data_IF_713860535912
#
_entry.id   IF_713860535912
#
_cell.length_a   1.000
_cell.length_b   1.000
_cell.length_c   1.000
_cell.angle_alpha   90.00
_cell.angle_beta   90.00
_cell.angle_gamma   90.00
#
_symmetry.space_group_name_H-M   'P 1'
#
loop_
_entity.id
_entity.type
_entity.pdbx_description
1 polymer ?
#
# COMPACT_ATOMS: atom_id res chain seq x y z
N UNK A 1 -51.65 11.84 27.82
CA UNK A 1 -51.36 10.67 26.83
C UNK A 1 -49.59 10.84 26.56
N UNK A 2 -49.22 9.84 27.16
CA UNK A 2 -48.08 9.28 26.58
C UNK A 2 -47.91 7.62 25.57
N UNK A 3 -47.81 7.88 24.60
CA UNK A 3 -47.18 6.50 23.69
C UNK A 3 -46.17 5.97 23.62
N UNK A 4 -46.24 4.77 24.51
CA UNK A 4 -45.33 3.69 24.35
C UNK A 4 -45.29 3.24 23.66
N UNK A 5 -44.52 2.79 22.37
CA UNK A 5 -44.52 1.75 21.85
C UNK A 5 -43.35 0.78 22.11
N UNK A 6 -43.82 -0.16 22.84
CA UNK A 6 -42.79 -1.42 23.13
C UNK A 6 -42.86 -2.39 21.58
N UNK A 7 -41.26 -2.10 20.83
CA UNK A 7 -41.27 -3.13 20.30
C UNK A 7 -40.24 -4.32 20.88
N UNK A 8 -40.98 -5.30 20.12
CA UNK A 8 -41.23 -6.90 20.69
C UNK A 8 -39.77 -7.32 20.05
N UNK A 9 -38.84 -7.51 20.46
CA UNK A 9 -37.48 -8.75 20.64
C UNK A 9 -38.26 -9.95 19.56
N UNK A 10 -37.56 -10.17 18.37
CA UNK A 10 -37.72 -11.16 16.89
C UNK A 10 -35.94 -11.39 16.77
N UNK A 11 -35.10 -11.91 17.45
CA UNK A 11 -34.40 -12.75 17.39
C UNK A 11 -34.39 -13.74 17.06
N UNK A 12 -34.62 -13.93 15.95
CA UNK A 12 -34.75 -15.79 14.82
C UNK A 12 -33.21 -15.92 15.25
N UNK A 13 -33.13 -16.96 16.20
CA UNK A 13 -32.02 -17.66 15.97
C UNK A 13 -32.29 -18.60 15.15
N UNK A 14 -31.62 -18.96 13.49
CA UNK A 14 -31.24 -19.56 12.72
C UNK A 14 -30.46 -20.59 13.31
N UNK A 15 -31.30 -21.66 14.30
CA UNK A 15 -30.23 -23.18 14.06
C UNK A 15 -30.08 -23.93 12.95
N UNK A 16 -28.71 -23.16 12.60
CA UNK A 16 -28.37 -23.83 11.36
C UNK A 16 -28.07 -25.53 11.97
N UNK A 17 -28.48 -26.46 11.50
CA UNK A 17 -27.52 -27.50 11.31
C UNK A 17 -26.42 -27.60 11.79
N UNK A 18 -26.00 -28.27 13.04
CA UNK A 18 -24.71 -28.08 13.44
C UNK A 18 -24.26 -29.35 12.48
N UNK A 19 -24.19 -29.14 11.08
CA UNK A 19 -23.00 -30.20 10.17
C UNK A 19 -21.83 -30.60 11.50
N UNK A 20 -21.50 -31.49 11.78
CA UNK A 20 -20.74 -32.02 12.27
C UNK A 20 -19.56 -31.79 11.55
N UNK A 21 -18.54 -30.57 11.10
CA UNK A 21 -17.84 -30.58 10.60
C UNK A 21 -16.47 -31.17 10.62
N UNK A 22 -16.23 -32.01 9.79
CA UNK A 22 -15.33 -33.27 9.73
C UNK A 22 -13.91 -32.23 9.71
N UNK A 23 -13.43 -32.17 10.60
CA UNK A 23 -11.96 -31.30 11.06
C UNK A 23 -11.20 -32.17 9.12
N UNK A 24 -10.60 -31.41 8.67
CA UNK A 24 -9.75 -31.37 7.53
C UNK A 24 -8.62 -32.59 7.47
N UNK A 25 -9.36 -33.57 6.62
CA UNK A 25 -7.81 -34.62 6.96
C UNK A 25 -7.14 -34.72 5.60
N UNK A 26 -5.67 -35.39 6.09
CA UNK A 26 -4.79 -35.65 5.24
C UNK A 26 -5.10 -36.86 4.63
N UNK A 27 -4.45 -36.59 3.47
CA UNK A 27 -4.17 -37.59 2.17
C UNK A 27 -2.97 -37.50 1.93
N UNK A 28 -2.45 -38.98 1.54
CA UNK A 28 -0.62 -39.20 0.80
C UNK A 28 -1.24 -38.77 -0.79
N UNK A 29 -1.75 -39.07 -1.35
CA UNK A 29 -2.12 -38.57 -2.46
C UNK A 29 -3.44 -37.78 -3.31
N UNK A 30 -3.12 -37.02 -3.93
CA UNK A 30 -4.36 -36.37 -5.07
C UNK A 30 -4.73 -37.11 -5.09
N UNK A 31 -4.86 -38.27 -5.74
CA UNK A 31 -6.04 -39.06 -6.44
C UNK A 31 -7.18 -39.63 -5.34
N UNK A 32 -6.05 -40.10 -4.15
CA UNK A 32 -6.96 -39.91 -2.85
C UNK A 32 -7.90 -39.18 -1.96
N UNK A 33 -7.61 -37.86 -2.51
CA UNK A 33 -7.97 -36.65 -2.15
C UNK A 33 -9.23 -36.37 -2.83
N UNK A 34 -8.84 -36.23 -4.05
CA UNK A 34 -9.90 -35.91 -5.44
C UNK A 34 -11.30 -36.68 -5.24
N UNK A 35 -10.77 -37.97 -4.50
CA UNK A 35 -11.98 -38.77 -4.09
C UNK A 35 -13.00 -38.69 -3.17
N UNK A 36 -12.60 -37.59 -2.77
CA UNK A 36 -13.03 -37.31 -0.80
C UNK A 36 -13.41 -35.55 -0.80
N UNK A 37 -12.83 -35.18 -2.55
CA UNK A 37 -12.65 -33.37 -1.61
C UNK A 37 -14.33 -33.10 -1.76
N UNK A 38 -14.38 -32.04 -1.14
CA UNK A 38 -15.61 -31.39 -1.09
C UNK A 38 -15.68 -29.98 -1.29
N UNK A 39 -16.32 -28.76 -1.64
CA UNK A 39 -16.36 -27.60 -1.60
C UNK A 39 -15.30 -26.94 -0.98
N UNK A 40 -14.85 -27.37 -0.15
CA UNK A 40 -13.65 -26.68 0.76
C UNK A 40 -12.45 -26.57 -0.07
N UNK A 41 -11.90 -27.78 -1.43
CA UNK A 41 -11.25 -27.69 -2.09
C UNK A 41 -9.77 -28.62 -1.16
N UNK A 42 -8.69 -27.82 -1.97
CA UNK A 42 -7.42 -28.20 -1.67
C UNK A 42 -6.79 -27.48 -0.75
N UNK A 43 -5.87 -28.16 0.01
CA UNK A 43 -4.75 -27.05 0.77
C UNK A 43 -3.06 -28.28 0.52
N UNK A 44 -2.62 -27.57 -0.17
CA UNK A 44 -1.18 -27.83 -0.50
C UNK A 44 -0.31 -27.34 0.64
N UNK A 45 0.76 -28.42 1.51
CA UNK A 45 1.32 -27.79 2.49
C UNK A 45 3.06 -28.45 1.20
N UNK A 46 3.40 -27.00 0.97
CA UNK A 46 4.53 -27.62 -0.06
C UNK A 46 5.73 -27.03 1.00
N UNK A 47 6.59 -28.10 0.71
CA UNK A 47 8.23 -28.11 1.29
C UNK A 47 9.36 -28.42 0.42
N UNK A 48 10.49 -27.76 1.53
CA UNK A 48 12.08 -28.40 0.21
C UNK A 48 12.36 -29.87 1.12
N UNK A 49 11.61 -30.78 0.85
CA UNK A 49 12.58 -32.18 0.89
C UNK A 49 13.94 -32.42 1.24
N UNK A 50 14.37 -32.10 1.86
CA UNK A 50 16.06 -33.17 2.16
C UNK A 50 16.94 -31.69 1.68
N UNK A 51 17.06 -31.03 1.39
CA UNK A 51 17.70 -29.69 1.31
C UNK A 51 17.04 -28.73 2.04
N UNK A 52 15.99 -27.99 3.07
CA UNK A 52 15.83 -27.48 4.14
C UNK A 52 14.61 -27.63 5.19
N UNK A 53 15.58 -28.35 5.97
CA UNK A 53 14.99 -29.16 7.28
C UNK A 53 13.91 -28.26 7.88
N UNK A 54 13.87 -27.38 7.57
CA UNK A 54 13.08 -25.88 8.73
C UNK A 54 12.00 -26.34 7.97
N UNK A 55 12.10 -25.92 6.40
CA UNK A 55 10.38 -25.37 6.06
C UNK A 55 10.21 -27.28 6.29
N UNK A 56 10.43 -28.32 5.66
CA UNK A 56 10.17 -30.08 5.55
C UNK A 56 9.28 -29.80 7.14
N UNK A 57 9.77 -29.65 8.40
CA UNK A 57 9.44 -30.18 9.79
C UNK A 57 8.50 -29.01 9.97
N UNK A 58 8.47 -27.56 9.70
CA UNK A 58 7.34 -26.61 9.43
C UNK A 58 5.67 -27.03 8.95
N UNK A 59 5.83 -27.57 7.58
CA UNK A 59 4.94 -28.08 7.03
C UNK A 59 4.45 -29.27 7.63
N UNK A 60 5.21 -30.08 8.22
CA UNK A 60 4.96 -31.59 8.65
C UNK A 60 3.98 -31.36 9.92
N UNK A 61 4.44 -29.88 10.41
CA UNK A 61 4.36 -30.16 11.93
C UNK A 61 2.79 -29.31 11.79
N UNK A 62 2.63 -28.78 10.40
CA UNK A 62 1.42 -27.33 10.27
C UNK A 62 0.34 -28.65 10.20
N UNK A 63 0.35 -29.43 9.11
CA UNK A 63 -0.32 -30.36 8.37
C UNK A 63 -1.21 -31.08 9.83
N UNK A 64 -0.49 -31.58 10.88
CA UNK A 64 -0.82 -32.22 11.86
C UNK A 64 -1.66 -31.46 12.85
N UNK A 65 -1.49 -30.25 12.89
CA UNK A 65 -1.67 -29.44 13.91
C UNK A 65 -3.34 -29.30 13.87
N UNK A 66 -4.30 -29.39 15.22
CA UNK A 66 -5.52 -29.42 15.10
C UNK A 66 -6.31 -28.25 14.71
N UNK A 67 -5.61 -26.78 15.44
CA UNK A 67 -6.19 -25.59 14.96
C UNK A 67 -5.81 -25.51 13.44
N UNK A 68 -4.91 -25.95 12.84
CA UNK A 68 -4.89 -25.46 11.20
C UNK A 68 -6.46 -25.97 10.48
N UNK A 69 -6.40 -27.89 11.15
CA UNK A 69 -7.09 -29.00 10.48
C UNK A 69 -8.79 -28.11 10.50
N UNK A 70 -9.11 -27.43 12.07
CA UNK A 70 -10.30 -27.27 12.33
C UNK A 70 -10.53 -25.85 11.31
N UNK A 71 -9.35 -25.17 11.20
CA UNK A 71 -9.46 -23.69 10.33
C UNK A 71 -9.42 -23.97 8.91
N UNK A 72 -8.98 -25.27 8.47
CA UNK A 72 -8.88 -25.38 6.94
C UNK A 72 -10.40 -26.39 6.50
N UNK A 73 -11.61 -26.74 7.63
CA UNK A 73 -12.62 -26.57 7.38
C UNK A 73 -12.64 -28.24 6.89
N UNK A 74 -13.35 -28.84 5.52
CA UNK A 74 -13.74 -29.96 4.97
C UNK A 74 -12.73 -29.84 4.03
N UNK A 75 -11.18 -29.21 3.96
CA UNK A 75 -10.39 -29.04 2.99
C UNK A 75 -9.42 -30.40 2.73
N UNK A 76 -9.02 -30.88 2.02
CA UNK A 76 -7.90 -32.30 1.70
C UNK A 76 -6.90 -31.70 1.61
N UNK A 77 -5.88 -32.07 2.91
CA UNK A 77 -4.86 -31.74 3.14
C UNK A 77 -3.76 -32.70 2.30
N UNK A 78 -2.71 -32.11 1.68
CA UNK A 78 -1.68 -32.51 1.35
C UNK A 78 -0.23 -32.04 1.00
N UNK A 79 0.44 -33.14 2.12
CA UNK A 79 2.25 -32.80 2.00
C UNK A 79 2.66 -33.18 0.85
N UNK A 80 3.42 -31.68 0.35
CA UNK A 80 3.60 -31.80 -1.66
C UNK A 80 5.26 -31.80 -1.04
N UNK A 81 6.29 -32.93 -1.42
CA UNK A 81 7.55 -32.52 -0.70
C UNK A 81 8.16 -31.77 -2.19
N UNK A 82 8.79 -30.69 -2.17
CA UNK A 82 9.97 -29.96 -3.66
C UNK A 82 11.28 -30.59 -3.38
N UNK A 83 12.01 -31.11 -4.55
CA UNK A 83 13.66 -31.61 -4.12
C UNK A 83 13.87 -30.66 -5.17
N UNK A 84 15.04 -30.36 -4.73
CA UNK A 84 16.02 -28.99 -5.19
C UNK A 84 16.80 -29.95 -6.31
N UNK A 85 17.62 -31.33 -6.42
CA UNK A 85 17.80 -31.81 -7.83
C UNK A 85 16.92 -32.95 -8.23
N UNK A 86 15.94 -32.51 -8.75
CA UNK A 86 15.36 -33.38 -9.80
C UNK A 86 15.87 -34.55 -10.55
N UNK A 87 15.70 -35.97 -9.84
CA UNK A 87 16.40 -36.99 -10.51
C UNK A 87 14.84 -38.13 -11.03
N UNK A 88 15.27 -39.21 -11.91
CA UNK A 88 14.21 -39.90 -11.64
C UNK A 88 13.43 -40.10 -10.61
N UNK A 89 14.42 -41.00 -9.38
CA UNK A 89 13.65 -41.31 -8.05
C UNK A 89 12.36 -40.23 -7.37
N UNK A 90 13.39 -39.30 -7.10
CA UNK A 90 12.47 -37.81 -6.84
C UNK A 90 11.41 -37.40 -7.52
N UNK A 91 11.51 -37.64 -8.65
CA UNK A 91 10.58 -37.24 -9.39
C UNK A 91 9.49 -38.12 -9.41
N UNK A 92 9.65 -39.50 -9.18
CA UNK A 92 8.69 -40.79 -8.77
C UNK A 92 7.98 -40.62 -8.06
N UNK A 93 8.52 -40.49 -6.60
CA UNK A 93 8.27 -40.00 -5.27
C UNK A 93 7.05 -38.67 -5.39
N UNK A 94 7.78 -37.30 -6.44
CA UNK A 94 6.67 -36.42 -6.20
C UNK A 94 5.62 -37.00 -6.97
N UNK A 95 5.62 -37.61 -7.88
CA UNK A 95 4.40 -37.98 -9.17
C UNK A 95 3.43 -39.21 -7.80
N UNK A 96 4.09 -39.62 -7.23
CA UNK A 96 3.19 -40.30 -6.38
C UNK A 96 2.39 -39.76 -5.24
N UNK A 97 2.89 -38.53 -5.21
CA UNK A 97 1.81 -37.43 -4.12
C UNK A 97 0.93 -36.77 -5.14
N UNK A 98 1.61 -35.89 -5.66
CA UNK A 98 1.11 -35.31 -6.55
C UNK A 98 0.16 -35.61 -8.09
N UNK A 99 0.11 -36.80 -8.48
CA UNK A 99 -0.36 -37.43 -9.57
C UNK A 99 -0.84 -36.72 -10.62
N UNK A 100 -1.94 -36.89 -11.06
CA UNK A 100 -2.47 -36.20 -12.45
C UNK A 100 -2.12 -34.45 -12.44
N UNK A 101 -2.49 -34.36 -10.80
CA UNK A 101 -2.09 -32.64 -10.58
C UNK A 101 -1.43 -31.94 -11.04
N UNK A 102 -0.14 -32.83 -10.39
CA UNK A 102 1.37 -32.23 -10.98
C UNK A 102 1.69 -30.74 -10.13
N UNK A 103 2.35 -30.21 -9.87
CA UNK A 103 2.80 -29.28 -9.68
C UNK A 103 2.18 -27.66 -10.12
N UNK A 104 2.09 -26.73 -9.48
CA UNK A 104 1.62 -25.29 -9.94
C UNK A 104 2.94 -24.93 -10.74
N UNK A 105 2.64 -24.60 -12.08
CA UNK A 105 3.67 -23.87 -13.02
C UNK A 105 4.68 -22.56 -12.80
N UNK A 106 5.45 -22.56 -13.27
CA UNK A 106 6.29 -21.97 -12.85
C UNK A 106 7.15 -21.90 -10.98
N UNK A 107 7.21 -22.94 -10.74
CA UNK A 107 8.12 -22.95 -9.08
C UNK A 107 9.14 -21.93 -9.10
N UNK A 108 9.59 -21.68 -9.36
CA UNK A 108 10.81 -20.26 -9.79
C UNK A 108 10.52 -19.38 -8.70
N UNK A 109 8.84 -18.44 -8.91
CA UNK A 109 8.61 -17.59 -7.61
C UNK A 109 7.51 -18.14 -6.59
N UNK A 110 7.54 -19.24 -6.21
CA UNK A 110 7.40 -19.96 -4.66
C UNK A 110 8.47 -19.84 -3.77
N UNK A 111 8.03 -18.65 -2.47
CA UNK A 111 9.03 -19.06 -1.54
C UNK A 111 8.55 -20.21 -0.40
N UNK A 112 9.25 -21.22 -0.30
CA UNK A 112 9.13 -22.19 0.64
C UNK A 112 9.47 -21.90 1.98
N UNK A 113 8.58 -22.68 3.16
CA UNK A 113 7.84 -23.29 2.99
C UNK A 113 6.66 -22.58 2.18
N UNK A 114 5.55 -22.86 1.59
CA UNK A 114 4.30 -22.66 1.01
C UNK A 114 3.02 -23.85 1.25
N UNK A 115 2.24 -22.88 1.81
CA UNK A 115 0.38 -23.71 1.80
C UNK A 115 -0.02 -22.72 0.71
N UNK A 116 -0.40 -23.87 -0.57
CA UNK A 116 -1.41 -23.27 -1.65
C UNK A 116 -2.90 -23.65 -1.49
N UNK A 117 -3.74 -23.19 -1.75
CA UNK A 117 -5.61 -23.25 -2.08
C UNK A 117 -5.95 -23.44 -3.02
N UNK A 118 -6.88 -24.43 -3.34
CA UNK A 118 -7.30 -24.84 -4.53
C UNK A 118 -8.41 -25.11 -4.54
N UNK A 119 -9.69 -24.50 -5.43
CA UNK A 119 -11.33 -24.93 -4.80
C UNK A 119 -10.68 -26.91 -5.33
N UNK A 120 -12.22 -26.91 -5.31
CA UNK A 120 -12.65 -28.45 -5.58
C UNK A 120 -12.40 -29.23 -7.02
N UNK A 121 -11.76 -27.89 -8.51
CA UNK A 121 -11.74 -28.03 -9.84
C UNK A 121 -10.37 -28.10 -9.66
N UNK A 122 -9.47 -27.76 -9.15
CA UNK A 122 -8.44 -27.86 -9.29
C UNK A 122 -7.52 -26.66 -9.56
N UNK A 123 -8.74 -25.18 -9.23
CA UNK A 123 -7.85 -24.31 -9.64
C UNK A 123 -7.47 -23.05 -8.29
N UNK A 124 -6.28 -22.71 -8.35
CA UNK A 124 -5.82 -22.17 -7.48
C UNK A 124 -6.23 -20.73 -7.08
N UNK A 125 -6.45 -20.62 -5.44
CA UNK A 125 -7.03 -19.61 -5.09
C UNK A 125 -6.78 -18.57 -4.20
N UNK A 126 -5.41 -18.86 -3.75
CA UNK A 126 -4.49 -18.28 -2.70
C UNK A 126 -3.41 -18.87 -2.20
N UNK A 127 -2.32 -18.24 -1.88
CA UNK A 127 -1.22 -19.13 -1.14
C UNK A 127 -0.85 -17.71 0.36
N UNK A 128 -0.35 -19.04 0.94
CA UNK A 128 0.96 -18.14 2.27
C UNK A 128 2.07 -19.04 1.55
N UNK A 129 3.10 -18.12 1.77
CA UNK A 129 4.82 -18.58 0.93
C UNK A 129 5.70 -18.23 2.52
N UNK A 130 6.91 -18.22 2.44
CA UNK A 130 7.70 -17.85 3.36
C UNK A 130 7.74 -16.96 4.40
N UNK A 131 7.91 -16.14 4.30
CA UNK A 131 7.95 -14.88 5.12
C UNK A 131 6.70 -15.22 6.26
N UNK A 132 5.34 -15.31 5.30
CA UNK A 132 3.89 -15.71 6.63
C UNK A 132 3.91 -16.96 7.45
N UNK A 133 5.32 -17.56 6.87
CA UNK A 133 4.94 -18.93 7.90
C UNK A 133 6.15 -19.35 8.72
N UNK A 134 7.48 -18.72 8.64
CA UNK A 134 8.61 -19.23 8.86
C UNK A 134 8.55 -18.85 10.32
N UNK A 135 8.11 -17.10 10.79
CA UNK A 135 7.93 -17.36 12.16
C UNK A 135 6.91 -17.35 13.03
N UNK A 136 6.06 -17.49 12.02
CA UNK A 136 4.38 -17.38 12.27
C UNK A 136 4.28 -19.21 13.94
N UNK A 137 3.49 -18.81 14.63
CA UNK A 137 2.99 -19.71 15.39
C UNK A 137 1.96 -20.91 15.07
N UNK A 138 1.32 -21.99 15.13
CA UNK A 138 0.70 -22.52 14.39
C UNK A 138 -0.69 -22.37 14.72
N UNK A 139 -1.08 -21.46 15.68
CA UNK A 139 -2.40 -20.67 15.85
C UNK A 139 -2.33 -19.53 14.74
N UNK A 140 -1.45 -18.66 14.78
CA UNK A 140 -1.39 -17.62 13.59
C UNK A 140 -1.61 -17.96 11.97
N UNK A 141 -1.28 -19.49 12.07
CA UNK A 141 -1.46 -20.03 10.59
C UNK A 141 -2.47 -20.50 10.55
N UNK A 142 -3.37 -20.82 11.84
CA UNK A 142 -4.38 -21.25 11.60
C UNK A 142 -5.43 -19.99 11.36
N UNK A 143 -5.39 -19.07 12.11
CA UNK A 143 -5.87 -17.63 11.92
C UNK A 143 -6.05 -16.91 10.32
N UNK A 144 -4.65 -17.27 9.87
CA UNK A 144 -4.22 -17.26 8.03
C UNK A 144 -5.28 -18.05 7.29
N UNK A 145 -4.96 -19.62 7.45
CA UNK A 145 -6.47 -20.35 6.43
C UNK A 145 -7.65 -20.30 7.01
N UNK A 146 -8.09 -20.08 8.34
CA UNK A 146 -9.37 -19.66 8.64
C UNK A 146 -9.80 -18.02 7.74
N UNK A 147 -9.34 -17.54 7.39
CA UNK A 147 -9.16 -15.96 6.56
C UNK A 147 -9.52 -16.37 5.32
N UNK A 148 -8.62 -16.65 4.88
CA UNK A 148 -8.53 -17.81 3.07
C UNK A 148 -9.92 -18.49 2.89
N UNK A 149 -9.86 -19.61 3.90
CA UNK A 149 -11.71 -20.09 3.59
C UNK A 149 -12.48 -19.06 3.66
N UNK A 150 -12.75 -18.16 4.88
CA UNK A 150 -14.02 -17.22 4.55
C UNK A 150 -14.29 -16.47 3.48
N UNK A 151 -12.72 -16.03 3.31
CA UNK A 151 -12.40 -15.33 1.87
C UNK A 151 -12.98 -16.27 0.96
N UNK A 152 -12.40 -16.91 0.76
CA UNK A 152 -13.35 -18.10 -0.09
C UNK A 152 -15.32 -18.06 -0.57
N UNK A 153 -15.43 -18.30 0.51
CA UNK A 153 -16.96 -18.14 0.82
C UNK A 153 -17.42 -16.97 0.44
N UNK A 154 -17.05 -16.39 1.31
CA UNK A 154 -17.54 -14.96 0.81
C UNK A 154 -17.45 -14.33 -1.20
N UNK A 155 -16.34 -15.06 -1.07
CA UNK A 155 -16.00 -14.51 -2.60
C UNK A 155 -17.34 -15.53 -3.26
N UNK A 156 -17.78 -16.33 -3.59
CA UNK A 156 -18.39 -17.58 -3.83
C UNK A 156 -19.95 -16.93 -3.54
N UNK A 157 -20.05 -16.55 -2.32
CA UNK A 157 -21.31 -16.10 -2.33
C UNK A 157 -22.01 -14.46 -3.01
N UNK A 158 -20.78 -13.99 -3.09
CA UNK A 158 -20.83 -12.90 -4.10
C UNK A 158 -21.15 -13.17 -5.28
N UNK A 159 -20.81 -14.36 -6.46
CA UNK A 159 -20.41 -14.46 -7.16
C UNK A 159 -21.99 -15.93 -7.59
N UNK A 160 -22.63 -16.23 -6.61
CA UNK A 160 -24.37 -16.95 -6.06
C UNK A 160 -25.39 -15.70 -6.34
N UNK A 161 -25.00 -14.61 -5.38
CA UNK A 161 -25.87 -13.44 -5.78
C UNK A 161 -25.82 -12.78 -6.98
N UNK A 162 -25.08 -12.76 -7.58
CA UNK A 162 -24.74 -11.64 -9.00
C UNK A 162 -25.68 -12.80 -9.90
N UNK A 163 -25.33 -14.22 -9.82
CA UNK A 163 -26.64 -15.04 -10.43
C UNK A 163 -27.73 -15.21 -9.99
N UNK A 164 -28.15 -14.44 -8.96
CA UNK A 164 -30.10 -14.56 -8.75
C UNK A 164 -30.03 -13.06 -9.03
N UNK A 165 -29.51 -12.09 -9.66
CA UNK A 165 -29.86 -10.93 -10.25
C UNK A 165 -30.74 -11.12 -11.69
N UNK A 166 -31.56 -10.13 -12.06
CA UNK A 166 -31.74 -9.72 -13.28
C UNK A 166 -31.17 -8.42 -13.31
N UNK A 167 -30.89 -7.79 -12.71
CA UNK A 167 -30.36 -5.98 -12.85
C UNK A 167 -28.70 -6.95 -13.34
N UNK A 168 -28.88 -6.07 -14.79
CA UNK A 168 -27.34 -6.00 -15.13
C UNK A 168 -26.37 -5.24 -14.25
N UNK A 169 -26.62 -3.96 -13.78
CA UNK A 169 -25.57 -3.03 -12.71
C UNK A 169 -25.72 -3.88 -11.98
N UNK A 170 -26.60 -4.23 -11.05
CA UNK A 170 -26.24 -5.06 -9.79
C UNK A 170 -25.18 -6.04 -10.06
N UNK A 171 -25.61 -6.92 -10.84
CA UNK A 171 -24.46 -8.27 -11.52
C UNK A 171 -23.60 -7.62 -11.40
N UNK A 172 -23.16 -6.69 -11.97
CA UNK A 172 -22.14 -6.66 -12.97
C UNK A 172 -20.93 -5.99 -11.52
N UNK A 173 -21.59 -5.09 -10.48
CA UNK A 173 -21.72 -4.95 -9.46
C UNK A 173 -20.81 -6.22 -8.44
N UNK A 174 -21.88 -7.10 -8.22
CA UNK A 174 -21.65 -8.19 -7.38
C UNK A 174 -20.56 -8.88 -7.92
N UNK A 175 -20.40 -9.13 -9.34
CA UNK A 175 -19.23 -9.90 -9.34
C UNK A 175 -17.94 -8.99 -9.43
N UNK A 176 -17.60 -7.83 -9.21
CA UNK A 176 -16.74 -6.82 -9.38
C UNK A 176 -16.24 -7.03 -7.98
N UNK A 177 -17.21 -6.94 -7.22
CA UNK A 177 -17.02 -6.80 -5.77
C UNK A 177 -16.38 -8.23 -5.08
N UNK A 178 -16.69 -9.58 -6.11
CA UNK A 178 -16.38 -10.87 -5.53
C UNK A 178 -14.65 -10.33 -5.89
N UNK A 179 -14.29 -9.64 -6.90
CA UNK A 179 -12.57 -9.24 -6.92
C UNK A 179 -12.02 -9.08 -6.00
N UNK A 180 -12.57 -8.30 -5.12
CA UNK A 180 -12.43 -7.29 -4.30
C UNK A 180 -11.81 -7.80 -2.63
N UNK A 181 -12.49 -9.37 -2.68
CA UNK A 181 -12.16 -9.96 -1.35
C UNK A 181 -10.49 -10.51 -1.05
N UNK A 182 -10.45 -9.81 0.07
CA UNK A 182 -9.01 -9.84 0.17
C UNK A 182 -8.34 -11.01 0.37
N UNK A 183 -6.78 -11.16 0.34
CA UNK A 183 -6.52 -12.93 0.39
C UNK A 183 -6.79 -14.03 -0.79
N UNK A 184 -7.63 -13.30 -2.17
CA UNK A 184 -8.04 -14.24 -2.88
C UNK A 184 -7.61 -13.69 -4.19
N UNK A 185 -7.50 -14.85 -4.74
CA UNK A 185 -6.99 -14.60 -6.51
C UNK A 185 -8.57 -14.35 -7.38
N UNK A 186 -8.64 -13.57 -8.08
CA UNK A 186 -9.92 -12.87 -8.91
C UNK A 186 -9.70 -14.26 -9.73
N UNK A 187 -11.15 -14.49 -10.70
CA UNK A 187 -10.80 -15.64 -11.33
C UNK A 187 -10.92 -14.73 -12.92
N UNK A 188 -10.18 -15.72 -13.70
CA UNK A 188 -9.76 -14.90 -15.42
C UNK A 188 -10.91 -15.01 -15.74
N UNK A 189 -11.93 -16.00 -15.73
CA UNK A 189 -13.21 -15.51 -16.22
C UNK A 189 -14.05 -14.47 -16.44
N UNK A 190 -13.38 -13.74 -15.12
CA UNK A 190 -14.56 -12.67 -14.13
C UNK A 190 -14.34 -11.48 -15.26
N UNK A 191 -13.43 -10.77 -15.95
CA UNK A 191 -13.09 -10.12 -17.27
C UNK A 191 -14.23 -10.09 -18.46
N UNK A 192 -14.38 -11.32 -18.86
CA UNK A 192 -15.11 -11.74 -20.12
C UNK A 192 -16.67 -11.62 -19.66
N UNK A 193 -16.49 -12.04 -18.36
CA UNK A 193 -18.16 -11.76 -17.92
C UNK A 193 -18.94 -10.09 -17.87
N UNK A 194 -17.82 -9.47 -17.22
CA UNK A 194 -17.99 -8.29 -17.32
C UNK A 194 -18.33 -7.79 -18.75
N UNK A 195 -17.22 -8.10 -19.51
CA UNK A 195 -17.45 -7.24 -20.81
C UNK A 195 -18.80 -7.74 -21.56
N UNK A 196 -19.27 -9.31 -21.26
CA UNK A 196 -20.34 -9.43 -21.65
C UNK A 196 -21.90 -8.75 -21.23
N UNK A 197 -22.08 -8.64 -20.03
CA UNK A 197 -23.01 -8.23 -18.89
C UNK A 197 -22.87 -6.32 -19.61
N UNK A 198 -22.04 -5.63 -19.30
CA UNK A 198 -21.49 -4.25 -19.94
C UNK A 198 -20.33 -4.42 -21.02
N UNK A 199 -20.72 -4.47 -22.15
CA UNK A 199 -19.82 -4.52 -22.96
C UNK A 199 -19.22 -2.96 -23.06
N UNK A 200 -19.76 -1.79 -23.26
CA UNK A 200 -19.49 -0.53 -22.71
C UNK A 200 -18.80 -0.13 -22.02
N UNK A 201 -18.83 -0.71 -20.55
CA UNK A 201 -18.19 -0.28 -19.18
C UNK A 201 -18.95 0.85 -18.62
N UNK A 202 -20.35 1.10 -18.81
CA UNK A 202 -20.63 2.32 -18.57
C UNK A 202 -20.79 2.04 -16.75
N UNK A 203 -20.59 0.79 -16.15
CA UNK A 203 -20.35 1.14 -14.73
C UNK A 203 -19.23 0.95 -14.25
N UNK A 204 -17.91 1.16 -15.05
CA UNK A 204 -16.22 1.21 -14.84
C UNK A 204 -15.63 0.35 -14.38
N UNK A 205 -16.52 -1.20 -14.35
CA UNK A 205 -15.62 -2.15 -13.49
C UNK A 205 -14.73 -2.85 -14.02
N UNK A 206 -14.77 -2.84 -15.29
CA UNK A 206 -13.53 -4.06 -16.37
C UNK A 206 -12.41 -2.50 -16.27
N UNK A 207 -13.07 -1.30 -16.73
CA UNK A 207 -11.90 -0.51 -16.71
C UNK A 207 -10.90 -0.31 -14.90
N UNK A 208 -11.76 -0.35 -14.09
CA UNK A 208 -11.32 -0.65 -12.75
C UNK A 208 -10.30 -1.65 -12.60
N UNK A 209 -10.62 -3.26 -13.08
CA UNK A 209 -9.77 -4.21 -12.82
C UNK A 209 -9.00 -3.92 -13.96
N UNK A 210 -8.54 -3.53 -15.20
CA UNK A 210 -8.08 -2.83 -15.88
C UNK A 210 -6.58 -1.85 -15.11
N UNK A 211 -7.10 -1.33 -14.31
CA UNK A 211 -6.50 -0.07 -14.23
C UNK A 211 -5.48 -0.36 -13.04
N UNK A 212 -4.48 -0.69 -12.93
CA UNK A 212 -3.28 -0.80 -12.20
C UNK A 212 -2.03 0.97 -12.49
N UNK A 213 -2.35 1.44 -11.12
CA UNK A 213 -1.42 2.75 -11.14
C UNK A 213 0.02 2.50 -10.46
N UNK A 214 0.70 2.34 -10.99
CA UNK A 214 2.14 1.93 -10.49
C UNK A 214 3.36 3.17 -10.36
N UNK A 215 4.12 3.61 -10.09
CA UNK A 215 5.32 4.67 -10.05
C UNK A 215 6.21 3.57 -10.65
N UNK A 216 6.71 3.92 -11.84
CA UNK A 216 7.79 3.28 -12.38
C UNK A 216 9.60 3.81 -11.27
N UNK A 217 10.26 2.97 -11.97
CA UNK A 217 11.78 3.36 -11.25
C UNK A 217 12.29 4.40 -12.18
N UNK A 218 12.89 5.50 -11.99
CA UNK A 218 13.14 6.85 -12.78
C UNK A 218 12.16 7.56 -13.39
N UNK A 219 10.74 7.50 -13.24
CA UNK A 219 9.93 8.29 -13.76
C UNK A 219 9.71 9.28 -12.75
N UNK A 220 9.73 10.31 -14.20
CA UNK A 220 9.44 12.15 -13.94
C UNK A 220 8.60 12.26 -12.84
N UNK A 221 8.36 13.34 -11.94
CA UNK A 221 7.25 13.88 -11.28
C UNK A 221 6.01 14.34 -12.25
N UNK A 222 6.35 15.11 -13.28
CA UNK A 222 5.43 15.82 -14.45
C UNK A 222 5.07 14.46 -15.05
N UNK A 223 5.61 13.49 -15.35
CA UNK A 223 5.23 12.22 -16.35
C UNK A 223 3.82 11.98 -15.34
N UNK A 224 4.54 11.63 -13.75
CA UNK A 224 3.28 10.67 -12.68
C UNK A 224 1.98 11.73 -12.95
N UNK A 225 2.23 12.93 -12.47
CA UNK A 225 1.60 13.89 -12.34
C UNK A 225 0.30 14.13 -13.37
N UNK A 226 1.18 13.75 -14.90
CA UNK A 226 0.44 13.48 -16.16
C UNK A 226 -1.19 12.30 -16.02
N UNK A 227 0.03 11.36 -15.42
CA UNK A 227 -0.79 10.00 -15.45
C UNK A 227 -2.20 10.22 -14.33
N UNK A 228 -1.48 10.69 -13.41
CA UNK A 228 -3.10 10.44 -12.81
C UNK A 228 -4.07 11.68 -13.26
N UNK A 229 -3.41 12.91 -13.21
CA UNK A 229 -4.76 13.26 -13.66
C UNK A 229 -5.51 13.05 -15.15
N UNK A 230 -5.03 12.17 -15.92
CA UNK A 230 -5.73 11.78 -17.11
C UNK A 230 -6.50 10.78 -16.24
N UNK A 231 -5.86 10.01 -15.80
CA UNK A 231 -6.80 8.43 -14.37
C UNK A 231 -7.69 9.16 -13.82
N UNK A 232 -7.35 10.77 -13.20
CA UNK A 232 -8.71 11.49 -12.64
C UNK A 232 -9.99 11.53 -13.58
N UNK A 233 -9.24 11.87 -14.66
CA UNK A 233 -10.66 12.56 -15.56
C UNK A 233 -11.55 11.45 -16.47
N UNK A 234 -10.72 9.89 -16.08
CA UNK A 234 -11.42 8.86 -16.69
C UNK A 234 -12.54 7.83 -16.14
N UNK A 235 -13.57 8.76 -16.25
CA UNK A 235 -15.84 7.91 -15.88
C UNK A 235 -15.18 6.99 -15.61
N UNK A 236 -14.74 5.62 -16.43
CA UNK A 236 -14.58 4.96 -16.16
C UNK A 236 -13.74 4.48 -14.51
N UNK A 237 -13.48 4.62 -14.43
CA UNK A 237 -12.30 4.17 -12.99
C UNK A 237 -13.17 4.75 -11.89
N UNK A 238 -13.65 3.85 -10.92
CA UNK A 238 -14.21 3.60 -10.22
C UNK A 238 -13.59 4.55 -8.42
N UNK A 239 -14.09 5.58 -7.94
CA UNK A 239 -13.47 6.36 -7.21
C UNK A 239 -12.54 6.03 -5.86
N UNK A 240 -12.77 4.71 -5.37
CA UNK A 240 -11.48 4.28 -4.81
C UNK A 240 -10.55 3.91 -5.50
N UNK A 241 -10.29 3.38 -6.28
CA UNK A 241 -9.23 3.59 -7.05
C UNK A 241 -8.61 4.53 -7.96
N UNK A 242 -8.64 5.50 -8.25
CA UNK A 242 -8.36 7.16 -8.18
C UNK A 242 -8.12 7.68 -6.98
N UNK A 243 -8.56 7.23 -5.75
CA UNK A 243 -8.41 7.68 -4.28
C UNK A 243 -6.96 6.90 -3.70
N UNK A 244 -6.75 5.72 -4.53
CA UNK A 244 -5.65 4.86 -4.28
C UNK A 244 -4.43 5.57 -4.93
N UNK A 245 -4.79 5.84 -6.26
CA UNK A 245 -3.68 6.14 -7.19
C UNK A 245 -3.02 7.45 -6.83
N UNK A 246 -4.11 8.58 -6.11
CA UNK A 246 -3.75 9.99 -5.18
C UNK A 246 -2.96 9.23 -3.94
N UNK A 247 -3.38 8.34 -3.22
CA UNK A 247 -2.60 8.10 -1.86
C UNK A 247 -1.26 7.22 -2.30
N UNK A 248 -0.72 6.90 -3.39
CA UNK A 248 0.50 6.38 -4.21
C UNK A 248 1.32 7.55 -4.67
N UNK A 249 0.86 8.62 -5.09
CA UNK A 249 1.69 9.67 -5.57
C UNK A 249 1.49 10.51 -4.80
N UNK A 250 0.69 10.86 -3.81
CA UNK A 250 1.33 11.93 -2.53
C UNK A 250 2.37 11.05 -1.44
N UNK A 251 2.05 9.87 -1.46
CA UNK A 251 3.58 9.12 -0.55
C UNK A 251 4.90 9.19 -1.00
N UNK A 252 4.40 8.60 -2.69
CA UNK A 252 5.77 8.79 -3.27
C UNK A 252 6.51 10.77 -3.58
N UNK A 253 5.69 11.52 -3.74
CA UNK A 253 5.83 12.96 -3.82
C UNK A 253 6.71 13.12 -2.07
N UNK A 254 6.22 13.00 -1.31
CA UNK A 254 6.48 12.93 0.18
C UNK A 254 7.76 12.26 0.33
N UNK A 255 8.10 11.40 -0.20
CA UNK A 255 8.98 10.27 0.24
C UNK A 255 10.80 11.25 -0.94
N UNK A 256 10.21 11.45 -2.16
CA UNK A 256 11.42 11.73 -2.90
C UNK A 256 11.46 12.90 -2.85
N UNK A 257 10.49 14.04 -3.08
CA UNK A 257 10.32 15.43 -2.80
C UNK A 257 10.47 16.60 -1.10
N UNK A 258 10.00 15.88 -0.36
CA UNK A 258 9.52 16.04 1.01
C UNK A 258 8.46 16.93 1.04
N UNK A 259 7.82 17.43 1.99
CA UNK A 259 6.87 18.28 2.63
C UNK A 259 6.37 19.33 2.02
N UNK A 260 7.86 19.77 1.52
CA UNK A 260 7.39 21.84 1.20
C UNK A 260 7.37 21.41 -0.30
N UNK A 261 8.37 20.98 -1.40
CA UNK A 261 8.13 20.71 -2.71
C UNK A 261 7.18 20.14 -3.05
N UNK A 262 7.10 19.25 -2.75
CA UNK A 262 5.63 17.79 -2.64
C UNK A 262 4.44 19.22 -2.27
N UNK A 263 4.47 19.94 -1.22
CA UNK A 263 3.14 20.27 -0.51
C UNK A 263 2.12 20.73 -1.52
N UNK A 264 2.27 21.69 -2.77
CA UNK A 264 1.42 21.53 -3.38
C UNK A 264 0.40 20.76 -4.04
N UNK A 265 1.42 19.37 -4.02
CA UNK A 265 0.99 18.78 -5.17
C UNK A 265 0.30 17.71 -4.64
N UNK A 266 0.64 17.60 -3.01
CA UNK A 266 -0.10 16.87 -1.54
C UNK A 266 -1.38 17.60 -1.49
N UNK A 267 -1.38 18.85 -1.19
CA UNK A 267 -2.73 19.32 -1.37
C UNK A 267 -3.62 19.15 -1.81
N UNK A 268 -3.68 19.26 -3.44
CA UNK A 268 -4.29 19.21 -4.69
C UNK A 268 -4.54 17.72 -4.64
N UNK A 269 -3.72 16.70 -4.17
CA UNK A 269 -4.67 15.55 -4.50
C UNK A 269 -5.19 14.47 -2.95
N UNK A 270 -4.93 15.15 -2.20
CA UNK A 270 -5.35 14.84 -0.87
C UNK A 270 -6.61 15.68 -0.71
N UNK A 271 -6.93 16.69 -1.22
CA UNK A 271 -8.95 17.66 -1.77
C UNK A 271 -9.47 16.80 -2.66
N UNK A 272 -8.64 16.08 -3.64
CA UNK A 272 -9.49 15.00 -4.93
C UNK A 272 -9.62 13.52 -4.07
N UNK A 273 -8.41 13.39 -3.15
CA UNK A 273 -9.07 11.95 -2.60
C UNK A 273 -10.14 12.30 -1.66
N UNK A 274 -10.22 13.29 -0.79
CA UNK A 274 -11.25 13.40 0.13
C UNK A 274 -12.81 13.51 -0.98
N UNK A 275 -12.68 14.23 -1.86
CA UNK A 275 -14.21 14.45 -2.55
C UNK A 275 -14.55 13.55 -3.35
N UNK A 276 -13.64 12.53 -3.87
CA UNK A 276 -14.04 11.27 -4.69
C UNK A 276 -14.89 10.92 -3.53
N UNK A 277 -14.53 10.08 -2.23
CA UNK A 277 -15.30 9.47 -1.38
C UNK A 277 -15.17 9.79 0.05
N UNK A 278 -15.38 10.40 0.52
CA UNK A 278 -15.11 11.15 2.02
C UNK A 278 -15.12 10.29 3.24
N UNK A 279 -15.93 9.43 3.24
CA UNK A 279 -16.10 8.44 4.00
C UNK A 279 -15.47 7.48 4.27
N UNK A 280 -14.70 7.34 2.95
CA UNK A 280 -13.24 6.11 2.57
C UNK A 280 -12.48 6.57 3.86
N UNK A 281 -11.66 5.17 4.22
CA UNK A 281 -10.55 5.48 4.77
C UNK A 281 -9.69 6.52 4.69
N UNK A 282 -9.35 6.49 3.17
CA UNK A 282 -8.55 7.46 2.40
C UNK A 282 -8.97 8.85 2.23
N UNK A 283 -10.50 8.90 2.00
CA UNK A 283 -10.78 10.25 2.54
C UNK A 283 -10.88 10.98 3.63
N UNK A 284 -11.10 10.53 4.80
CA UNK A 284 -11.19 10.58 6.07
C UNK A 284 -9.43 10.98 6.59
N UNK A 285 -8.36 10.14 5.65
CA UNK A 285 -7.01 10.40 5.94
C UNK A 285 -6.37 12.02 5.32
N UNK A 286 -7.19 12.36 4.21
CA UNK A 286 -7.04 13.12 3.59
C UNK A 286 -6.65 14.53 4.45
N UNK A 287 -7.91 15.03 5.59
CA UNK A 287 -7.43 16.40 6.32
C UNK A 287 -5.98 16.12 6.87
N UNK A 288 -5.70 15.00 7.61
CA UNK A 288 -4.68 14.50 8.46
C UNK A 288 -3.24 14.62 7.70
N UNK A 289 -3.21 13.77 6.09
CA UNK A 289 -2.09 14.40 5.22
C UNK A 289 -1.64 15.94 4.89
N UNK A 290 -2.71 16.80 4.53
CA UNK A 290 -2.64 18.41 4.49
C UNK A 290 -2.16 18.70 5.39
N UNK A 291 -2.72 18.61 6.76
CA UNK A 291 -2.13 19.00 7.82
C UNK A 291 -0.66 18.70 8.59
N UNK A 292 -0.28 17.24 8.86
CA UNK A 292 0.84 16.90 8.94
C UNK A 292 1.78 16.57 8.19
N UNK A 293 1.76 16.40 6.94
CA UNK A 293 2.85 16.17 5.81
C UNK A 293 2.85 17.09 4.95
N UNK A 294 1.66 18.08 4.88
CA UNK A 294 2.51 19.94 4.39
C UNK A 294 2.65 20.64 5.66
N UNK A 295 3.69 20.28 6.32
CA UNK A 295 4.31 21.40 7.70
C UNK A 295 4.49 22.38 6.73
N UNK A 296 4.37 23.54 6.95
CA UNK A 296 4.90 24.95 7.27
C UNK A 296 6.12 24.95 7.43
N UNK A 297 7.05 25.25 6.65
CA UNK A 297 8.48 25.55 7.29
C UNK A 297 8.35 27.20 7.93
N UNK A 298 8.71 27.06 8.88
CA UNK A 298 8.81 28.15 10.10
C UNK A 298 10.27 29.01 10.56
N UNK A 299 10.42 30.06 10.63
CA UNK A 299 11.54 30.58 11.07
C UNK A 299 12.10 29.60 12.48
N UNK A 300 11.06 29.75 13.42
CA UNK A 300 11.49 28.87 14.40
C UNK A 300 11.91 27.60 14.36
N UNK A 301 12.27 26.69 13.29
CA UNK A 301 12.45 25.45 13.09
C UNK A 301 14.12 25.14 13.23
N UNK A 302 14.63 26.44 12.42
CA UNK A 302 15.77 26.38 11.82
C UNK A 302 16.05 25.27 10.69
N UNK A 303 16.80 24.84 10.19
CA UNK A 303 16.89 23.58 9.33
C UNK A 303 17.74 22.72 9.59
N UNK A 304 17.36 21.36 8.90
CA UNK A 304 17.51 20.12 9.02
C UNK A 304 17.23 19.18 7.67
N UNK A 305 18.11 18.19 7.51
CA UNK A 305 17.81 17.01 6.17
C UNK A 305 16.53 16.94 5.88
N UNK A 306 15.77 16.71 6.94
CA UNK A 306 14.29 16.17 7.10
C UNK A 306 13.57 16.99 6.15
N UNK A 307 13.81 18.85 5.91
CA UNK A 307 13.32 19.52 5.43
C UNK A 307 13.92 20.15 3.95
N UNK A 308 14.82 19.93 4.12
CA UNK A 308 16.19 19.95 2.58
C UNK A 308 15.37 19.14 1.80
N UNK A 309 15.22 19.32 0.44
CA UNK A 309 14.73 18.56 -0.62
C UNK A 309 16.18 17.99 -1.45
N UNK A 310 15.83 17.04 -1.73
CA UNK A 310 16.90 15.88 -2.31
C UNK A 310 17.71 16.87 -3.75
N UNK A 311 16.56 17.67 -4.67
CA UNK A 311 16.65 17.97 -5.68
C UNK A 311 16.96 19.84 -5.38
N UNK A 312 17.63 20.66 -6.22
CA UNK A 312 17.87 22.34 -6.06
C UNK A 312 16.60 22.87 -6.13
N UNK A 313 15.34 22.70 -5.19
CA UNK A 313 14.34 23.75 -5.53
C UNK A 313 14.24 24.04 -4.71
N UNK A 314 13.50 26.07 -5.01
CA UNK A 314 13.25 26.91 -4.05
C UNK A 314 12.30 26.27 -2.53
N UNK A 315 12.51 26.93 -1.57
CA UNK A 315 12.02 26.20 -0.46
C UNK A 315 11.31 27.24 0.33
N UNK A 316 10.17 28.15 0.81
CA UNK A 316 9.50 28.90 1.55
C UNK A 316 9.37 28.83 3.04
N UNK A 317 10.30 29.84 3.47
CA UNK A 317 9.97 29.86 5.19
C UNK A 317 9.17 31.15 5.94
N UNK A 318 8.51 30.72 6.30
CA UNK A 318 7.56 31.58 6.84
C UNK A 318 7.94 32.16 8.20
N UNK A 319 7.25 33.00 8.89
CA UNK A 319 6.92 33.65 10.09
C UNK A 319 8.29 34.23 10.06
N UNK A 320 9.02 34.80 9.23
CA UNK A 320 10.19 35.77 9.34
C UNK A 320 10.45 36.78 9.55
N UNK A 321 11.06 37.66 11.08
CA UNK A 321 10.66 38.45 11.92
C UNK A 321 11.64 39.75 11.26
N UNK A 322 10.88 40.15 9.56
CA UNK A 322 11.50 41.48 8.97
C UNK A 322 10.27 41.41 8.33
N UNK A 323 9.72 43.26 8.84
CA UNK A 323 8.86 43.52 8.98
C UNK A 323 8.50 44.99 8.53
N UNK A 324 10.23 45.74 9.00
CA UNK A 324 10.07 46.82 9.26
C UNK A 324 11.16 47.01 7.91
N UNK A 325 11.31 48.15 7.32
CA UNK A 325 13.00 48.68 6.97
C UNK A 325 13.90 48.60 7.27
N UNK A 326 15.09 48.37 7.46
CA UNK A 326 16.27 48.16 7.59
C UNK A 326 17.45 47.40 7.03
N UNK A 327 18.68 47.21 7.73
CA UNK A 327 19.42 46.04 7.60
C UNK A 327 19.59 45.17 8.25
N UNK A 328 19.06 43.35 7.31
CA UNK A 328 19.21 42.72 8.09
C UNK A 328 20.34 41.31 7.81
N UNK A 329 20.83 40.94 8.52
CA UNK A 329 21.61 39.36 8.76
C UNK A 329 20.90 38.09 8.76
N UNK A 330 20.91 37.07 8.03
CA UNK A 330 20.76 36.05 7.49
C UNK A 330 21.24 35.14 8.10
N UNK A 331 21.57 34.82 9.11
CA UNK A 331 22.77 33.82 9.37
C UNK A 331 22.32 31.96 9.67
N UNK A 332 23.02 31.60 8.97
CA UNK A 332 22.81 30.06 8.93
C UNK A 332 23.74 29.43 9.62
N UNK A 333 23.28 28.31 10.38
CA UNK A 333 24.62 27.83 11.61
C UNK A 333 24.15 26.60 11.95
N UNK A 334 25.41 25.57 11.84
CA UNK A 334 25.58 24.25 12.16
C UNK A 334 25.60 24.18 13.77
N UNK A 335 24.37 23.58 14.19
CA UNK A 335 24.42 23.00 15.76
C UNK A 335 24.86 21.77 15.98
N UNK A 336 24.41 20.71 15.41
CA UNK A 336 24.61 18.82 15.25
C UNK A 336 24.53 18.39 14.24
N UNK A 337 25.91 17.61 13.89
CA UNK A 337 26.24 17.29 12.76
C UNK A 337 27.56 16.95 12.27
N UNK A 338 28.07 16.73 11.25
CA UNK A 338 29.21 16.44 10.48
C UNK A 338 28.93 17.29 8.91
N UNK A 339 27.60 16.91 8.60
CA UNK A 339 27.95 17.23 7.38
C UNK A 339 26.95 18.45 6.74
N UNK A 340 27.58 19.79 5.84
CA UNK A 340 27.12 20.59 5.51
C UNK A 340 25.79 20.73 4.31
N UNK A 341 25.34 22.28 4.60
CA UNK A 341 24.11 22.56 3.89
C UNK A 341 24.80 23.64 2.76
N UNK A 342 24.47 23.44 1.81
CA UNK A 342 24.73 24.54 0.48
C UNK A 342 23.62 25.20 0.41
N UNK A 343 23.23 26.35 0.18
CA UNK A 343 23.00 27.56 -0.02
C UNK A 343 22.95 27.96 -1.40
N UNK A 344 22.47 27.30 -2.27
CA UNK A 344 22.59 27.76 -4.01
C UNK A 344 22.19 29.75 -3.99
N UNK A 345 21.22 29.83 -3.11
CA UNK A 345 20.29 31.20 -3.30
C UNK A 345 19.21 31.48 -1.81
N UNK A 346 19.30 32.76 -1.59
CA UNK A 346 18.98 33.21 -0.69
C UNK A 346 17.70 34.34 -1.02
N UNK A 347 16.39 34.61 -0.82
CA UNK A 347 15.23 35.63 -1.63
C UNK A 347 14.68 36.13 -0.18
N UNK A 348 14.13 37.44 -0.23
CA UNK A 348 13.23 37.68 0.67
C UNK A 348 11.87 37.98 -0.49
N UNK A 349 10.84 37.67 0.41
CA UNK A 349 9.63 37.61 -0.35
C UNK A 349 8.69 38.61 0.25
N UNK A 350 7.88 39.09 0.03
CA UNK A 350 6.44 39.72 0.45
C UNK A 350 5.14 39.47 -0.20
N UNK A 351 4.73 38.34 0.30
CA UNK A 351 3.74 37.32 -0.87
C UNK A 351 4.51 36.93 -1.57
N UNK A 352 4.11 37.41 -2.78
CA UNK A 352 4.23 37.14 -4.24
C UNK A 352 6.06 37.62 -4.69
N UNK A 353 6.15 38.87 -4.23
CA UNK A 353 6.89 40.03 -4.38
C UNK A 353 8.34 39.43 -4.06
N UNK A 354 8.93 39.35 -5.00
CA UNK A 354 10.70 39.42 -4.34
C UNK A 354 11.36 40.89 -3.97
N UNK A 355 11.63 41.01 -2.86
CA UNK A 355 12.20 42.44 -2.36
C UNK A 355 13.43 42.21 -2.02
N UNK A 356 14.66 41.24 -1.95
CA UNK A 356 15.67 41.45 -2.20
C UNK A 356 16.36 39.95 -2.18
N UNK A 357 17.50 39.78 -2.75
CA UNK A 357 17.96 38.12 -3.47
C UNK A 357 19.50 38.15 -3.36
N UNK A 358 20.11 37.22 -2.68
CA UNK A 358 21.35 36.98 -3.10
C UNK A 358 21.49 35.25 -3.69
N UNK A 359 21.99 35.32 -5.04
CA UNK A 359 22.07 34.50 -5.54
C UNK A 359 23.56 33.25 -5.24
N UNK A 360 24.69 34.25 -4.60
CA UNK A 360 25.59 33.67 -4.49
C UNK A 360 25.89 32.36 -3.24
N UNK A 361 26.63 30.88 -4.06
CA UNK A 361 26.30 30.18 -2.95
C UNK A 361 26.91 30.42 -2.11
N UNK A 362 26.73 29.65 -0.86
CA UNK A 362 27.64 29.70 0.42
C UNK A 362 27.20 28.41 0.63
N UNK A 363 28.13 27.79 1.86
CA UNK A 363 27.82 26.12 2.56
C UNK A 363 28.46 26.43 4.13
N UNK A 364 27.53 26.08 4.83
CA UNK A 364 27.59 25.66 6.29
C UNK A 364 28.01 24.21 6.38
N UNK A 365 28.84 24.27 7.14
CA UNK A 365 29.92 22.93 7.25
C UNK A 365 30.51 22.60 8.71
N UNK A 366 31.22 21.29 8.99
CA UNK A 366 32.10 21.10 9.90
C UNK A 366 33.50 22.67 9.82
N UNK A 367 33.96 22.92 8.91
CA UNK A 367 35.11 23.59 8.39
C UNK A 367 34.41 25.00 8.19
N UNK A 368 33.08 25.29 8.27
CA UNK A 368 32.54 26.53 8.01
C UNK A 368 31.19 26.92 8.57
N UNK A 369 31.31 26.82 10.00
CA UNK A 369 30.04 26.30 10.99
C UNK A 369 29.17 27.91 10.43
N UNK A 370 29.00 28.15 10.01
CA UNK A 370 27.65 29.41 9.93
C UNK A 370 28.24 30.20 8.37
N UNK A 371 27.31 30.70 7.61
CA UNK A 371 26.78 31.98 6.73
C UNK A 371 25.87 33.07 7.10
N UNK A 372 26.60 34.04 6.66
CA UNK A 372 25.65 35.17 6.98
C UNK A 372 25.38 35.55 5.30
N UNK A 373 23.75 36.34 4.95
CA UNK A 373 23.70 36.75 4.26
C UNK A 373 23.20 38.14 4.21
N UNK A 374 23.13 39.55 4.10
CA UNK A 374 23.14 40.81 4.42
C UNK A 374 22.05 41.26 3.65
N UNK A 375 20.88 42.08 4.14
CA UNK A 375 19.85 41.99 3.25
C UNK A 375 19.11 43.71 3.40
N UNK A 376 19.23 44.70 2.57
CA UNK A 376 18.95 45.84 2.63
C UNK A 376 17.55 46.00 2.40
N UNK A 377 16.36 45.98 3.21
CA UNK A 377 15.03 46.10 3.17
C UNK A 377 14.65 47.82 3.07
N UNK A 378 14.07 48.38 1.93
CA UNK A 378 13.63 49.52 2.17
C UNK A 378 12.12 49.47 2.32
N UNK A 379 11.50 48.64 2.17
CA UNK A 379 9.64 49.13 2.81
C UNK A 379 9.35 48.24 3.97
N UNK A 380 8.04 48.43 4.36
CA UNK A 380 7.71 47.96 5.36
C UNK A 380 6.65 46.62 4.81
N UNK A 381 6.90 45.28 4.96
CA UNK A 381 6.58 44.08 4.71
C UNK A 381 5.49 43.67 5.22
N UNK A 382 4.30 43.24 4.62
CA UNK A 382 3.18 42.27 5.10
C UNK A 382 3.13 41.11 5.08
N UNK A 383 3.67 40.35 4.30
CA UNK A 383 3.52 38.84 4.46
C UNK A 383 5.37 38.60 4.34
N UNK A 384 6.22 38.50 5.31
CA UNK A 384 7.27 37.98 4.92
C UNK A 384 7.48 36.75 4.77
N UNK A 385 8.47 36.48 3.74
CA UNK A 385 8.86 34.80 3.82
C UNK A 385 10.21 34.45 3.43
N UNK A 386 11.06 33.95 3.40
CA UNK A 386 12.62 33.26 2.98
C UNK A 386 12.16 32.34 2.15
N UNK A 387 12.56 32.69 0.58
CA UNK A 387 12.62 31.43 0.18
C UNK A 387 14.54 31.15 -0.15
N UNK A 388 14.46 29.96 0.10
CA UNK A 388 15.71 29.62 -0.07
C UNK A 388 16.08 28.33 -0.90
N UNK A 389 16.94 28.34 -1.65
CA UNK A 389 17.35 26.93 -2.82
C UNK A 389 18.62 26.40 -2.42
N UNK A 390 18.50 25.45 -1.72
CA UNK A 390 19.26 24.83 -1.05
C UNK A 390 20.59 23.70 -2.79
N UNK A 391 21.46 23.59 -2.39
CA UNK A 391 22.19 22.43 -3.33
C UNK A 391 21.75 21.01 -3.16
N UNK A 392 22.14 20.59 -3.92
CA UNK A 392 21.77 18.92 -3.86
C UNK A 392 23.21 18.40 -2.48
N UNK A 393 22.00 17.91 -1.68
CA UNK A 393 22.27 17.35 -0.53
C UNK A 393 22.89 16.40 -0.58
N UNK A 394 24.13 15.78 -0.07
CA UNK A 394 25.19 14.63 0.00
C UNK A 394 24.32 13.96 0.68
N UNK A 395 24.71 12.98 -0.07
CA UNK A 395 23.83 11.27 0.67
C UNK A 395 24.12 10.85 1.90
N UNK A 396 23.72 11.62 3.73
CA UNK A 396 23.17 10.35 4.82
C UNK A 396 22.76 12.25 5.70
N UNK A 397 22.68 11.59 6.72
CA UNK A 397 21.92 11.98 7.82
C UNK A 397 22.13 12.44 9.25
N UNK A 398 21.29 13.32 9.85
CA UNK A 398 21.74 13.84 11.13
C UNK A 398 21.97 15.10 11.47
N UNK A 399 22.34 16.26 10.10
CA UNK A 399 22.59 17.48 10.50
C UNK A 399 21.53 18.20 10.97
N UNK A 400 21.95 19.13 11.71
CA UNK A 400 20.57 20.23 12.17
C UNK A 400 21.00 21.23 12.49
N UNK A 401 20.69 22.33 12.12
CA UNK A 401 21.48 23.84 13.06
C UNK A 401 20.07 25.05 12.71
N UNK A 402 20.72 26.13 13.71
CA UNK A 402 19.53 26.92 13.72
C UNK A 402 19.68 28.69 11.93
N UNK A 403 18.69 28.92 12.54
CA UNK A 403 18.80 30.68 11.34
C UNK A 403 18.22 31.56 12.52
N UNK A 404 19.43 32.61 12.40
CA UNK A 404 19.03 33.65 12.65
C UNK A 404 19.05 34.60 12.15
N UNK A 405 18.18 35.62 12.45
CA UNK A 405 17.97 36.94 11.86
C UNK A 405 18.11 38.32 12.75
N UNK A 406 19.01 38.97 12.57
CA UNK A 406 19.16 40.27 13.27
C UNK A 406 19.52 41.33 12.72
N UNK A 407 19.01 42.49 13.03
CA UNK A 407 18.84 43.56 12.18
C UNK A 407 20.16 44.51 12.84
N UNK A 408 20.78 45.00 12.14
CA UNK A 408 21.90 45.99 12.25
C UNK A 408 21.54 47.40 12.95
#
# INVERSE_FOLDING_TARGET
>A
MKKSYSVLLACALLALPVSTAVAAQQFPSYEEAAKRVTDDGYILFIYPEGWDRYGEKLCKKLVADEGVREAAGNAALILAPIYQNRTEKTNAKAKKVMGSFGYPGDMADISYPALIFYDKDGRQYSALYGEELVDASAAEVAKLVAQRMAAKKKQQALFDESGKTSDTAQKARLIFEATQVSGINSPNWVRDTLKSIDPDDKQGYRAALDFGFGIQANESLDSILKRLDAALENENIVAWKKQRACAMVIGHIRRAYGAMAGGPFITKYARIMQKLDPESPLGLSAPVVMRDWVKNYHYGQGWSDQIIPSAPIPVLMHDVPITKPGTYNITFKLTTGRDGIKINSLRLMDGDDCVVADSTPREVGWHNRQVTYTFAVKKTLKKPALEITYGNAPDKRSSWGDITISAQ
#
